data_IF_044336199683
#
_entry.id   IF_044336199683
#
_cell.length_a   1.000
_cell.length_b   1.000
_cell.length_c   1.000
_cell.angle_alpha   90.00
_cell.angle_beta   90.00
_cell.angle_gamma   90.00
#
_symmetry.space_group_name_H-M   'P 1'
#
loop_
_entity.id
_entity.type
_entity.pdbx_description
1 polymer ?
#
# COMPACT_ATOMS: atom_id res chain seq x y z
N UNK A 1 -34.94 3.50 6.38
CA UNK A 1 -34.04 2.87 7.40
C UNK A 1 -33.05 2.62 6.85
N UNK A 2 -31.44 3.37 6.89
CA UNK A 2 -30.53 2.88 5.83
C UNK A 2 -30.30 1.38 6.18
N UNK A 3 -29.96 0.69 4.96
CA UNK A 3 -29.69 -1.14 5.25
C UNK A 3 -28.19 -0.97 5.32
N UNK A 4 -27.63 -1.84 6.48
CA UNK A 4 -26.59 -2.17 7.03
C UNK A 4 -25.83 -2.54 5.73
N UNK A 5 -25.96 -2.92 4.65
CA UNK A 5 -25.88 -3.46 3.26
C UNK A 5 -24.91 -2.17 2.94
N UNK A 6 -25.55 -1.13 2.74
CA UNK A 6 -25.17 -0.25 1.90
C UNK A 6 -23.88 1.14 2.79
N UNK A 7 -24.69 0.86 4.34
CA UNK A 7 -23.47 1.30 5.53
C UNK A 7 -22.16 0.54 4.97
N UNK A 8 -21.94 -0.85 5.29
CA UNK A 8 -20.79 -1.52 4.52
C UNK A 8 -19.97 -1.48 3.57
N UNK A 9 -20.79 -1.52 2.23
CA UNK A 9 -20.01 -0.97 1.34
C UNK A 9 -19.29 0.50 0.72
N UNK A 10 -19.95 1.36 1.81
CA UNK A 10 -19.58 2.61 2.01
C UNK A 10 -18.16 2.44 2.39
N UNK A 11 -17.53 1.37 3.32
CA UNK A 11 -15.88 1.02 4.24
C UNK A 11 -14.89 0.37 3.12
N UNK A 12 -15.06 0.34 2.01
CA UNK A 12 -14.59 -0.41 0.61
C UNK A 12 -13.50 0.75 0.57
N UNK A 13 -12.35 0.47 1.25
CA UNK A 13 -10.99 1.63 1.25
C UNK A 13 -10.47 0.66 -0.10
N UNK A 14 -10.16 1.84 -0.98
CA UNK A 14 -9.79 1.77 -2.45
C UNK A 14 -8.81 0.80 -3.26
N UNK A 15 -8.43 0.89 -4.53
CA UNK A 15 -7.72 -0.86 -4.64
C UNK A 15 -6.37 0.08 -4.07
N UNK A 16 -5.66 -1.07 -3.72
CA UNK A 16 -4.36 -0.89 -2.91
C UNK A 16 -3.38 -0.21 -4.08
N UNK A 17 -3.01 0.84 -4.40
CA UNK A 17 -2.04 1.33 -5.50
C UNK A 17 -0.79 0.73 -5.53
N UNK A 18 0.07 0.55 -6.79
CA UNK A 18 1.22 0.18 -6.72
C UNK A 18 2.26 1.03 -6.47
N UNK A 19 2.65 0.14 -5.69
CA UNK A 19 3.94 0.71 -5.10
C UNK A 19 5.57 0.89 -5.48
N UNK A 20 6.00 1.97 -5.47
CA UNK A 20 7.26 2.28 -6.38
C UNK A 20 8.69 2.27 -5.08
N UNK A 21 9.89 1.96 -5.52
CA UNK A 21 10.93 2.21 -5.04
C UNK A 21 11.62 3.48 -5.07
N UNK A 22 11.56 4.45 -4.07
CA UNK A 22 11.91 5.74 -4.17
C UNK A 22 13.81 5.93 -4.24
N UNK A 23 13.97 5.30 -4.49
CA UNK A 23 15.82 5.23 -5.40
C UNK A 23 15.59 5.41 -7.02
N UNK A 24 15.23 3.95 -7.22
CA UNK A 24 15.36 3.63 -8.64
C UNK A 24 13.95 3.41 -9.64
N UNK A 25 12.96 3.77 -8.77
CA UNK A 25 11.64 3.73 -9.51
C UNK A 25 11.06 2.28 -9.74
N UNK A 26 11.58 0.78 -9.40
CA UNK A 26 11.09 -0.28 -9.41
C UNK A 26 9.99 -0.47 -8.36
N UNK A 27 9.29 -1.52 -8.39
CA UNK A 27 8.45 -2.26 -7.78
C UNK A 27 9.07 -2.56 -6.42
N UNK A 28 8.03 -2.20 -5.07
CA UNK A 28 8.53 -3.01 -4.03
C UNK A 28 7.35 -3.38 -3.20
N UNK A 29 8.44 -4.54 -2.58
CA UNK A 29 7.70 -5.22 -1.34
C UNK A 29 7.53 -4.99 -0.11
N UNK A 30 6.27 -5.48 0.38
CA UNK A 30 6.23 -5.16 2.19
C UNK A 30 7.15 -6.83 2.89
N UNK A 31 7.98 -5.84 3.74
CA UNK A 31 8.16 -7.15 4.40
C UNK A 31 7.29 -7.75 5.00
N UNK A 32 7.45 -8.70 5.46
CA UNK A 32 6.50 -9.88 5.94
C UNK A 32 7.01 -9.89 7.53
N UNK A 33 7.67 -8.81 8.40
CA UNK A 33 7.61 -9.23 10.31
C UNK A 33 6.22 -9.33 10.65
N UNK A 34 6.62 -9.82 11.93
CA UNK A 34 5.29 -9.78 12.50
C UNK A 34 5.59 -8.73 13.48
N UNK A 35 3.91 -7.92 13.41
CA UNK A 35 3.55 -6.85 13.71
C UNK A 35 3.78 -5.56 13.01
N UNK A 36 4.45 -5.62 12.14
CA UNK A 36 4.06 -4.66 11.41
C UNK A 36 2.83 -4.06 10.29
N UNK A 37 2.17 -2.73 10.42
CA UNK A 37 1.62 -2.41 10.30
C UNK A 37 0.10 -2.38 10.91
N UNK A 38 1.20 -3.21 12.14
CA UNK A 38 -0.41 -2.85 13.24
C UNK A 38 0.05 -2.02 14.37
N UNK A 39 1.64 -2.68 15.16
CA UNK A 39 2.54 -2.01 16.46
C UNK A 39 3.61 -1.43 15.59
N UNK A 40 4.14 -1.46 14.32
CA UNK A 40 5.54 -1.55 13.77
C UNK A 40 4.96 -0.85 12.74
N UNK A 41 5.94 0.32 11.85
CA UNK A 41 5.84 1.19 10.69
C UNK A 41 5.86 -0.36 9.74
N UNK A 42 5.21 0.11 8.37
CA UNK A 42 5.31 -1.12 7.62
C UNK A 42 6.73 -0.82 6.51
N UNK A 43 7.89 -2.01 6.38
CA UNK A 43 9.24 -1.90 5.75
C UNK A 43 8.29 -1.99 4.24
N UNK A 44 9.77 -1.51 3.37
CA UNK A 44 9.30 -1.91 2.13
C UNK A 44 11.15 -2.12 1.54
N UNK A 45 10.81 -3.18 1.00
CA UNK A 45 12.05 -3.56 0.11
C UNK A 45 12.19 -3.82 -0.76
N UNK A 46 13.20 -3.21 -2.05
CA UNK A 46 13.59 -3.05 -3.50
C UNK A 46 14.60 -3.65 -3.85
N UNK A 47 14.04 -5.34 -4.70
CA UNK A 47 14.55 -6.10 -4.85
C UNK A 47 16.02 -5.63 -6.37
N UNK A 48 15.61 -4.40 -6.41
CA UNK A 48 16.48 -4.20 -8.11
C UNK A 48 17.68 -3.39 -7.29
N UNK A 49 17.43 -2.86 -6.75
CA UNK A 49 18.23 -1.44 -6.09
C UNK A 49 18.89 -1.95 -4.65
N UNK A 50 17.98 -2.80 -3.28
CA UNK A 50 18.33 -3.26 -2.37
C UNK A 50 17.79 -1.91 -1.35
N UNK A 51 17.07 -1.36 -1.65
CA UNK A 51 16.52 -0.60 -0.74
C UNK A 51 15.70 -1.08 -0.05
N UNK A 52 15.78 -0.43 1.41
CA UNK A 52 15.30 -0.85 2.55
C UNK A 52 14.57 0.03 3.59
N UNK A 53 13.15 0.46 3.81
CA UNK A 53 12.98 1.36 4.45
C UNK A 53 11.41 1.71 4.77
N UNK A 54 11.00 2.84 5.29
CA UNK A 54 9.58 2.94 5.20
C UNK A 54 8.84 3.60 4.66
N UNK A 55 9.24 4.10 3.59
CA UNK A 55 8.89 5.14 2.61
C UNK A 55 8.82 4.45 1.13
N UNK A 56 7.11 4.22 0.83
CA UNK A 56 6.83 4.06 -0.61
C UNK A 56 6.07 5.22 -1.61
N UNK A 57 6.69 5.25 -3.10
CA UNK A 57 5.98 6.12 -3.79
C UNK A 57 4.70 5.53 -3.90
N UNK A 58 3.48 5.98 -3.92
CA UNK A 58 2.40 5.40 -4.69
C UNK A 58 2.03 6.33 -5.73
N UNK A 59 1.40 5.26 -6.88
CA UNK A 59 1.68 5.71 -8.50
C UNK A 59 0.29 5.98 -8.18
N UNK A 60 -0.43 7.17 -8.36
CA UNK A 60 -1.74 7.47 -8.95
C UNK A 60 -2.04 6.75 -9.78
N UNK A 61 -3.20 5.72 -9.85
CA UNK A 61 -4.10 5.26 -10.93
C UNK A 61 -4.97 6.31 -11.23
N UNK A 62 -5.14 6.77 -12.67
CA UNK A 62 -5.92 7.41 -13.06
C UNK A 62 -7.32 6.08 -12.88
N UNK A 63 -8.42 6.71 -11.79
CA UNK A 63 -9.59 6.48 -11.92
C UNK A 63 -10.86 6.22 -13.07
N UNK A 64 -10.41 5.87 -14.23
CA UNK A 64 -11.56 5.42 -15.08
C UNK A 64 -12.98 5.57 -14.73
N UNK A 65 -13.48 6.54 -15.46
CA UNK A 65 -14.65 7.46 -14.97
C UNK A 65 -16.29 6.43 -14.59
#
# INVERSE_FOLDING_TARGET
>A
MFSLKEILGSFRRGPVGLRTCPRCGSSVVRSRTALEGWMLPVKYVCKNCGYEGFVALEEEREAEP
#
